data_IF_982388953256
#
_entry.id   IF_982388953256
#
_cell.length_a   1.000
_cell.length_b   1.000
_cell.length_c   1.000
_cell.angle_alpha   90.00
_cell.angle_beta   90.00
_cell.angle_gamma   90.00
#
_symmetry.space_group_name_H-M   'P 1'
#
loop_
_entity.id
_entity.type
_entity.pdbx_description
1 polymer ?
#
# COMPACT_ATOMS: atom_id res chain seq x y z
N UNK A 1 -0.02 23.59 14.18
CA UNK A 1 1.06 21.87 14.18
C UNK A 1 2.19 22.60 13.00
N UNK A 2 3.42 22.42 13.09
CA UNK A 2 4.46 22.75 12.19
C UNK A 2 5.49 21.96 12.24
N UNK A 3 6.09 21.22 11.47
CA UNK A 3 7.32 20.50 11.16
C UNK A 3 8.70 21.85 11.26
N UNK A 4 9.20 21.70 12.57
CA UNK A 4 9.85 22.45 13.42
C UNK A 4 11.32 22.23 12.55
N UNK A 5 12.00 20.73 12.81
CA UNK A 5 13.28 20.42 12.26
C UNK A 5 13.31 19.87 10.80
N UNK A 6 12.08 20.11 10.38
CA UNK A 6 12.31 19.20 9.19
C UNK A 6 12.25 17.96 8.47
N UNK A 7 11.78 17.06 9.36
CA UNK A 7 12.12 15.43 9.37
C UNK A 7 10.89 14.93 8.63
N UNK A 8 9.91 15.37 8.66
CA UNK A 8 8.67 15.47 7.57
C UNK A 8 7.67 15.01 8.82
N UNK A 9 7.87 14.70 10.39
CA UNK A 9 6.45 14.83 11.28
C UNK A 9 6.11 16.36 11.81
N UNK A 10 5.34 16.13 12.82
CA UNK A 10 4.58 17.28 13.13
C UNK A 10 4.87 17.79 14.38
N UNK A 11 5.39 18.44 14.68
CA UNK A 11 5.87 19.43 16.02
C UNK A 11 4.80 20.10 16.72
N UNK A 12 5.15 19.81 18.04
CA UNK A 12 4.33 20.08 19.08
C UNK A 12 5.62 21.64 19.64
N UNK A 13 4.79 22.52 19.64
CA UNK A 13 5.78 23.66 20.41
C UNK A 13 4.45 24.16 21.55
N UNK A 14 4.94 23.79 23.35
CA UNK A 14 4.34 24.53 24.59
C UNK A 14 5.07 25.88 24.88
N UNK A 15 4.58 26.51 25.69
CA UNK A 15 5.03 27.85 26.15
C UNK A 15 4.17 27.58 27.90
N UNK A 16 5.43 27.49 29.12
CA UNK A 16 4.84 27.52 30.40
C UNK A 16 5.12 28.70 30.39
N UNK A 17 4.05 29.17 31.40
CA UNK A 17 3.64 30.94 31.89
C UNK A 17 4.35 30.50 33.23
N UNK A 18 4.24 29.71 33.55
CA UNK A 18 4.83 29.50 35.25
C UNK A 18 6.29 29.82 35.48
N UNK A 19 7.19 28.63 34.46
CA UNK A 19 8.52 28.99 34.71
C UNK A 19 9.42 29.87 33.30
N UNK A 20 8.03 30.24 32.75
CA UNK A 20 8.60 31.34 31.15
C UNK A 20 10.04 30.44 30.73
N UNK A 21 9.20 29.17 30.12
CA UNK A 21 9.93 28.03 29.38
C UNK A 21 8.69 27.93 28.05
N UNK A 22 9.73 27.90 27.00
CA UNK A 22 9.15 27.26 25.79
C UNK A 22 9.76 25.59 25.43
N UNK A 23 9.15 24.75 25.40
CA UNK A 23 9.02 23.46 25.12
C UNK A 23 8.77 23.06 23.77
N UNK A 24 9.75 22.21 23.35
CA UNK A 24 9.57 21.35 21.62
C UNK A 24 9.08 20.08 22.26
N UNK A 25 8.01 19.49 21.59
CA UNK A 25 7.87 18.11 22.11
C UNK A 25 7.69 17.51 20.57
N UNK A 26 8.90 17.09 20.61
CA UNK A 26 8.76 15.56 18.99
C UNK A 26 7.90 14.98 19.66
N UNK A 27 7.46 14.67 17.64
CA UNK A 27 6.21 13.65 17.45
C UNK A 27 6.69 12.63 16.37
N UNK A 28 7.60 12.06 17.25
CA UNK A 28 8.48 10.74 16.44
C UNK A 28 7.42 10.07 15.59
N UNK A 29 7.25 10.45 14.37
CA UNK A 29 6.14 9.23 13.82
C UNK A 29 7.26 8.30 13.05
N UNK A 30 6.54 7.09 13.44
CA UNK A 30 7.82 5.96 12.90
C UNK A 30 7.86 5.72 11.25
N UNK A 31 9.05 5.54 10.74
CA UNK A 31 8.97 5.50 9.26
C UNK A 31 7.98 3.88 9.02
N UNK A 32 7.18 4.42 7.78
CA UNK A 32 6.52 3.00 7.63
C UNK A 32 7.17 2.23 7.45
N UNK A 33 6.81 0.99 7.83
CA UNK A 33 7.41 -0.53 7.65
C UNK A 33 7.07 -0.98 6.34
N UNK A 34 6.55 -0.86 5.20
CA UNK A 34 6.15 -0.65 4.15
C UNK A 34 5.81 0.17 3.33
N UNK A 35 6.46 0.73 2.09
CA UNK A 35 6.20 1.88 1.10
C UNK A 35 5.84 0.72 -0.01
N UNK A 36 4.94 0.47 -0.80
CA UNK A 36 4.64 -0.06 -1.93
C UNK A 36 4.22 0.94 -3.17
N UNK A 37 4.49 0.55 -4.44
CA UNK A 37 4.48 1.31 -5.08
C UNK A 37 3.66 0.58 -6.25
N UNK A 38 2.54 0.78 -6.66
CA UNK A 38 1.52 -0.40 -7.72
C UNK A 38 1.85 0.46 -9.07
N UNK A 39 1.90 -0.32 -10.01
CA UNK A 39 1.66 0.32 -11.40
C UNK A 39 1.01 -0.85 -12.25
N UNK A 40 -0.47 -0.15 -12.79
CA UNK A 40 -0.75 -0.59 -13.97
C UNK A 40 0.06 -0.71 -15.34
N UNK A 41 0.21 -1.80 -16.50
CA UNK A 41 0.97 -1.50 -17.80
C UNK A 41 0.15 -0.02 -18.35
N UNK A 42 0.43 -0.11 -19.26
CA UNK A 42 0.05 1.21 -20.51
C UNK A 42 -0.53 0.34 -21.15
N UNK A 43 -1.34 -1.27 -20.78
CA UNK A 43 -1.64 -2.04 -22.10
C UNK A 43 -3.08 -2.58 -21.32
N UNK A 44 -3.14 -1.61 -19.94
CA UNK A 44 -4.12 -2.07 -19.19
C UNK A 44 -5.73 -0.99 -19.59
N UNK A 45 -6.81 -2.27 -19.55
CA UNK A 45 -7.97 -2.42 -19.58
C UNK A 45 -8.99 -3.05 -19.03
N UNK A 46 -10.48 -2.83 -18.60
CA UNK A 46 -11.09 -3.28 -18.45
C UNK A 46 -11.95 -2.83 -16.96
N UNK A 47 -12.97 -3.24 -16.86
CA UNK A 47 -13.49 -2.47 -15.39
C UNK A 47 -12.76 -3.47 -13.86
N UNK A 48 -12.04 -2.75 -13.38
CA UNK A 48 -11.55 -2.87 -12.33
C UNK A 48 -12.95 -3.61 -10.75
N UNK A 49 -12.83 -4.84 -9.86
CA UNK A 49 -13.57 -4.65 -9.30
C UNK A 49 -13.20 -4.72 -8.17
N UNK A 50 -11.72 -5.31 -7.68
CA UNK A 50 -11.14 -5.03 -6.62
C UNK A 50 -9.46 -4.93 -6.40
N UNK A 51 -8.69 -4.33 -5.87
CA UNK A 51 -7.39 -4.46 -5.40
C UNK A 51 -7.15 -5.05 -3.96
N UNK A 52 -6.43 -5.88 -4.30
CA UNK A 52 -5.70 -6.52 -2.92
C UNK A 52 -4.42 -6.56 -2.82
N UNK A 53 -3.55 -6.50 -1.79
CA UNK A 53 -2.40 -6.76 -1.75
C UNK A 53 -1.87 -7.27 -0.25
N UNK A 54 -1.05 -8.45 -0.23
CA UNK A 54 -1.24 -9.62 0.71
C UNK A 54 0.54 -9.79 0.82
N UNK A 55 0.58 -10.51 1.40
CA UNK A 55 2.37 -11.36 1.86
C UNK A 55 2.24 -12.76 1.17
N UNK A 56 3.32 -13.35 0.85
CA UNK A 56 3.41 -14.69 0.39
C UNK A 56 4.62 -14.97 1.06
N UNK A 57 4.80 -16.43 1.35
CA UNK A 57 6.53 -16.84 1.66
C UNK A 57 6.68 -17.23 0.26
N UNK A 58 6.00 -17.38 -1.08
CA UNK A 58 6.51 -18.11 -2.28
C UNK A 58 5.99 -17.50 -3.57
N UNK A 59 6.43 -17.78 -4.66
CA UNK A 59 5.86 -17.45 -5.94
C UNK A 59 6.26 -18.73 -6.64
N UNK A 60 5.19 -19.22 -6.92
CA UNK A 60 4.08 -18.77 -7.44
C UNK A 60 2.98 -18.70 -6.08
N UNK A 61 1.90 -17.99 -5.30
CA UNK A 61 1.17 -18.12 -4.64
C UNK A 61 0.20 -19.27 -4.64
N UNK A 62 0.65 -20.30 -3.93
CA UNK A 62 0.10 -21.37 -2.99
C UNK A 62 -0.58 -21.36 -2.04
N UNK A 63 -1.60 -21.05 -2.34
CA UNK A 63 -2.63 -21.07 -0.37
C UNK A 63 -3.12 -20.09 -0.15
N UNK A 64 -3.57 -19.97 1.32
CA UNK A 64 -3.46 -18.71 1.85
C UNK A 64 -2.44 -17.68 1.66
N UNK A 65 -2.43 -16.49 1.76
CA UNK A 65 -1.61 -15.25 2.12
C UNK A 65 -1.14 -15.35 3.63
N UNK A 66 -0.23 -15.07 3.93
CA UNK A 66 0.69 -14.89 5.25
C UNK A 66 -0.48 -13.64 5.92
N UNK A 67 -0.71 -12.79 5.46
CA UNK A 67 -1.42 -11.21 5.61
C UNK A 67 -2.09 -10.95 4.27
N UNK A 68 -2.76 -10.06 4.81
CA UNK A 68 -3.78 -8.91 3.49
C UNK A 68 -3.21 -7.90 4.31
N UNK A 69 -2.87 -6.90 3.65
CA UNK A 69 -2.14 -5.78 3.62
C UNK A 69 -3.28 -4.49 3.59
N UNK A 70 -3.94 -4.86 2.55
CA UNK A 70 -4.93 -4.08 1.82
C UNK A 70 -6.07 -4.54 1.40
N UNK A 71 -7.33 -4.44 0.84
CA UNK A 71 -8.08 -4.56 0.24
C UNK A 71 -9.33 -3.49 -0.09
N UNK A 72 -9.49 -3.05 -1.38
CA UNK A 72 -9.91 -2.27 -1.38
C UNK A 72 -11.11 -2.47 -2.84
N UNK A 73 -12.14 -2.61 -2.14
CA UNK A 73 -13.33 -2.25 -3.72
C UNK A 73 -13.61 -1.70 -4.50
N UNK A 74 -13.86 -1.76 -5.55
CA UNK A 74 -14.01 -0.56 -6.64
C UNK A 74 -15.28 -0.23 -6.46
N UNK A 75 -15.50 0.11 -5.66
CA UNK A 75 -17.05 1.33 -5.39
C UNK A 75 -16.97 2.26 -5.06
N UNK A 76 -18.00 3.22 -5.28
CA UNK A 76 -18.37 4.56 -4.57
C UNK A 76 -18.74 4.82 -3.24
N UNK A 77 -17.49 4.35 -2.16
CA UNK A 77 -17.71 4.29 -0.62
C UNK A 77 -18.21 5.64 -0.25
N UNK A 78 -17.48 6.64 -0.25
CA UNK A 78 -17.21 8.18 -0.08
C UNK A 78 -18.42 9.17 -0.90
N UNK A 79 -19.42 8.45 -2.17
CA UNK A 79 -20.28 9.26 -2.78
C UNK A 79 -19.90 10.29 -3.56
N UNK A 80 -18.77 10.56 -3.66
CA UNK A 80 -18.37 11.33 -4.69
C UNK A 80 -18.91 10.98 -5.99
N UNK A 81 -19.57 9.80 -6.49
CA UNK A 81 -19.86 9.73 -7.90
C UNK A 81 -18.62 8.67 -8.98
N UNK A 82 -17.49 8.46 -8.34
CA UNK A 82 -16.97 7.84 -9.02
C UNK A 82 -16.22 6.38 -7.87
N UNK A 83 -15.58 5.62 -8.95
CA UNK A 83 -14.99 4.16 -8.14
C UNK A 83 -13.70 4.43 -7.76
N UNK A 84 -13.63 3.89 -6.13
CA UNK A 84 -12.29 3.91 -5.23
C UNK A 84 -11.34 3.82 -6.09
N UNK A 85 -10.81 2.67 -6.47
CA UNK A 85 -9.77 1.62 -7.39
C UNK A 85 -9.18 2.69 -8.81
N UNK A 86 -10.06 3.16 -9.18
CA UNK A 86 -10.05 3.67 -10.92
C UNK A 86 -9.37 5.33 -10.35
N UNK A 87 -10.40 5.85 -8.85
CA UNK A 87 -9.45 7.09 -8.81
C UNK A 87 -8.10 7.20 -8.50
N UNK A 88 -7.65 5.89 -7.62
CA UNK A 88 -6.19 5.54 -6.73
C UNK A 88 -5.39 5.35 -7.47
N UNK A 89 -5.68 4.51 -8.84
CA UNK A 89 -4.64 3.60 -9.78
C UNK A 89 -5.24 3.91 -10.99
N UNK A 90 -3.92 4.04 -12.15
CA UNK A 90 -4.77 4.15 -13.31
C UNK A 90 -3.61 4.83 -13.98
N UNK A 91 -3.95 4.63 -16.04
CA UNK A 91 -2.60 4.70 -16.65
C UNK A 91 -2.03 5.90 -16.79
N UNK A 92 -1.94 7.23 -15.50
CA UNK A 92 -1.75 8.44 -15.47
C UNK A 92 -1.45 8.32 -13.93
N UNK A 93 -1.76 7.43 -12.92
CA UNK A 93 -0.61 7.51 -11.90
C UNK A 93 -0.87 6.35 -11.05
N UNK A 94 0.34 6.27 -10.30
CA UNK A 94 0.51 4.95 -9.64
C UNK A 94 0.31 5.18 -7.87
N UNK A 95 0.06 4.14 -7.80
CA UNK A 95 -0.82 3.84 -6.08
C UNK A 95 0.84 3.86 -5.50
N UNK A 96 0.63 4.24 -4.63
CA UNK A 96 1.76 4.59 -3.47
C UNK A 96 1.02 4.12 -2.20
N UNK A 97 1.14 2.85 -1.66
CA UNK A 97 0.69 2.65 -0.23
C UNK A 97 1.71 2.44 0.94
N UNK A 98 1.57 3.52 1.76
CA UNK A 98 2.89 3.67 3.55
C UNK A 98 2.00 2.38 3.92
N UNK A 99 2.61 1.71 4.94
CA UNK A 99 1.88 0.67 5.94
C UNK A 99 2.73 1.05 7.02
N UNK A 100 2.09 1.60 8.05
CA UNK A 100 3.16 1.87 9.26
C UNK A 100 3.58 0.63 9.82
N UNK A 101 2.60 -0.49 10.04
CA UNK A 101 3.23 -1.44 10.58
C UNK A 101 2.12 -3.14 9.96
N UNK A 102 3.52 -3.23 9.16
CA UNK A 102 2.53 -4.73 8.46
C UNK A 102 2.20 -5.76 9.49
N UNK A 103 2.70 -5.91 10.81
CA UNK A 103 2.39 -6.46 11.82
C UNK A 103 2.97 -8.03 11.87
N UNK A 104 4.15 -7.66 11.04
CA UNK A 104 4.86 -9.21 10.73
C UNK A 104 6.27 -8.99 10.40
N UNK A 105 7.23 -10.41 10.89
CA UNK A 105 8.90 -9.87 10.40
C UNK A 105 8.88 -10.89 10.01
N UNK A 106 10.38 -11.02 9.08
CA UNK A 106 10.52 -11.93 8.52
C UNK A 106 10.67 -11.94 7.07
N UNK A 107 11.04 -12.61 5.68
CA UNK A 107 11.26 -12.56 4.48
C UNK A 107 9.73 -12.92 3.71
N UNK A 108 9.87 -11.95 3.03
CA UNK A 108 8.22 -12.01 2.68
C UNK A 108 8.28 -11.44 1.20
N UNK A 109 6.99 -12.14 -0.28
CA UNK A 109 7.07 -11.42 -1.42
C UNK A 109 6.05 -10.51 -0.58
N UNK A 110 6.26 -9.09 -1.33
CA UNK A 110 4.35 -8.16 -1.30
C UNK A 110 4.07 -8.45 -2.66
N UNK A 111 2.92 -8.82 -2.92
CA UNK A 111 1.96 -9.67 -4.04
C UNK A 111 0.47 -8.56 -4.03
N UNK A 112 0.67 -7.66 -5.10
CA UNK A 112 -0.51 -7.20 -5.31
C UNK A 112 -0.99 -7.82 -6.44
N UNK A 113 -2.94 -8.01 -6.08
CA UNK A 113 -3.67 -8.53 -7.55
C UNK A 113 -4.89 -7.51 -7.32
N UNK A 114 -4.73 -7.45 -8.80
CA UNK A 114 -6.05 -6.29 -9.50
C UNK A 114 -6.80 -6.82 -10.48
N UNK A 115 -7.88 -7.30 -9.54
CA UNK A 115 -9.30 -8.07 -10.09
C UNK A 115 -10.08 -7.36 -11.10
N UNK A 116 -10.55 -7.96 -11.95
CA UNK A 116 -10.90 -7.47 -13.52
C UNK A 116 -12.70 -8.09 -13.65
N UNK A 117 -13.54 -7.57 -13.81
CA UNK A 117 -14.38 -8.21 -14.35
C UNK A 117 -14.56 -9.50 -14.74
N UNK A 118 -15.36 -10.12 -14.56
CA UNK A 118 -15.08 -11.95 -14.66
C UNK A 118 -14.02 -12.55 -13.97
N UNK A 119 -12.91 -12.02 -13.58
CA UNK A 119 -11.95 -12.24 -12.51
C UNK A 119 -12.55 -13.24 -11.62
N UNK A 120 -11.08 -12.81 -10.84
CA UNK A 120 -11.30 -13.90 -9.48
C UNK A 120 -11.58 -12.90 -8.32
N UNK A 121 -11.81 -13.70 -7.39
CA UNK A 121 -11.85 -13.51 -5.94
C UNK A 121 -10.71 -13.20 -4.68
N UNK A 122 -10.32 -14.23 -5.09
CA UNK A 122 -9.10 -14.43 -4.04
C UNK A 122 -8.05 -15.09 -5.15
N UNK A 123 -7.74 -15.89 -5.82
CA UNK A 123 -7.65 -16.58 -6.70
C UNK A 123 -7.21 -16.08 -8.05
N UNK A 124 -6.43 -15.05 -8.81
CA UNK A 124 -6.69 -14.57 -9.81
C UNK A 124 -6.84 -15.10 -11.08
N UNK A 125 -7.81 -14.61 -12.06
CA UNK A 125 -8.03 -15.58 -13.71
C UNK A 125 -6.60 -15.43 -14.56
N UNK A 126 -5.91 -16.43 -14.98
CA UNK A 126 -5.64 -16.05 -16.26
C UNK A 126 -6.36 -15.07 -17.68
N UNK A 127 -5.68 -14.33 -17.91
CA UNK A 127 -5.92 -13.80 -19.48
C UNK A 127 -7.18 -12.61 -18.92
N UNK A 128 -7.35 -12.34 -17.33
CA UNK A 128 -8.30 -11.55 -17.35
C UNK A 128 -7.90 -10.53 -15.96
N UNK A 129 -7.29 -10.79 -14.96
CA UNK A 129 -6.62 -10.49 -13.93
C UNK A 129 -4.88 -10.07 -14.01
N UNK A 130 -4.58 -9.35 -13.41
CA UNK A 130 -3.41 -8.15 -13.46
C UNK A 130 -3.00 -8.81 -12.02
N UNK A 131 -1.43 -9.08 -11.54
CA UNK A 131 -0.76 -9.48 -10.76
C UNK A 131 0.64 -9.26 -10.83
N UNK A 132 1.72 -8.34 -9.53
CA UNK A 132 2.96 -8.24 -9.41
C UNK A 132 2.87 -8.69 -8.26
N UNK A 133 4.24 -9.19 -8.45
CA UNK A 133 5.00 -9.88 -6.96
C UNK A 133 6.73 -9.13 -6.59
N UNK A 134 6.22 -9.13 -5.67
CA UNK A 134 8.17 -8.03 -5.04
C UNK A 134 9.31 -9.70 -5.32
N UNK A 135 10.29 -8.97 -5.33
CA UNK A 135 11.68 -10.18 -4.72
C UNK A 135 11.09 -10.02 -3.72
N UNK A 136 11.70 -11.46 -2.35
CA UNK A 136 11.99 -11.19 -1.03
C UNK A 136 11.99 -10.22 -0.30
N UNK A 137 11.73 -9.66 0.28
CA UNK A 137 12.13 -8.11 1.37
C UNK A 137 11.92 -8.91 3.11
N UNK A 138 12.60 -8.32 3.75
CA UNK A 138 13.01 -8.23 4.92
C UNK A 138 11.87 -7.39 6.01
N UNK A 139 10.79 -8.19 6.60
CA UNK A 139 9.94 -7.11 7.03
C UNK A 139 10.35 -7.13 8.61
N UNK A 140 10.28 -6.12 9.43
CA UNK A 140 10.77 -6.13 10.95
C UNK A 140 12.18 -5.52 11.35
N UNK A 141 12.45 -5.02 10.54
CA UNK A 141 14.49 -4.66 10.39
C UNK A 141 14.50 -2.88 10.19
N UNK A 142 13.04 -2.23 10.23
CA UNK A 142 12.83 -0.89 9.72
C UNK A 142 11.58 -0.85 8.25
N UNK A 143 11.90 0.44 7.34
CA UNK A 143 11.14 0.80 6.23
C UNK A 143 11.85 -0.48 5.14
N UNK A 144 10.94 -0.94 4.40
CA UNK A 144 10.79 -2.04 2.90
C UNK A 144 10.30 -0.97 2.07
N UNK A 145 10.89 -0.84 0.69
CA UNK A 145 10.35 -0.27 -0.30
C UNK A 145 9.82 -1.31 -1.51
N UNK A 146 9.18 -1.29 -2.25
CA UNK A 146 8.47 -2.03 -3.50
C UNK A 146 7.90 -1.55 -4.40
N UNK A 147 8.53 -1.56 -5.51
CA UNK A 147 7.43 -1.42 -6.75
C UNK A 147 7.24 -2.37 -7.33
N UNK A 148 5.87 -2.36 -7.95
CA UNK A 148 5.13 -3.48 -7.91
C UNK A 148 4.44 -3.55 -9.77
N UNK A 149 5.15 -3.97 -10.50
CA UNK A 149 4.49 -3.52 -11.99
C UNK A 149 3.49 -4.44 -12.32
N UNK A 150 2.12 -3.90 -12.88
CA UNK A 150 1.44 -5.12 -12.47
C UNK A 150 1.73 -5.87 -13.94
N UNK A 151 1.04 -7.26 -14.18
CA UNK A 151 1.02 -7.64 -15.33
C UNK A 151 0.11 -8.62 -15.44
N UNK A 152 -0.47 -9.00 -17.06
CA UNK A 152 -1.28 -9.91 -16.88
C UNK A 152 -1.31 -11.54 -16.55
N UNK A 153 -2.35 -12.08 -15.84
CA UNK A 153 -1.80 -12.95 -15.13
C UNK A 153 -1.85 -14.09 -16.80
N UNK A 154 -0.74 -15.27 -16.61
CA UNK A 154 -0.39 -15.86 -18.13
C UNK A 154 -1.35 -17.02 -17.72
#
# INVERSE_FOLDING_TARGET
MTDLDQDGDLDWLGTSMTLGQAYIVEQVQPDPSLVATIKVPETFTGEVTKLLITLANEIPVTGVPIAVLASIDNIDKDGDGKLDVDQILGLEQDLVLAIEDVGVAGDYHVVAALYMEGGGQFQPVPGVDYMAASNKITLGSGQAEVVLDLVIVP
#
